data_IF_497112401061
#
_entry.id   IF_497112401061
#
_cell.length_a   1.000
_cell.length_b   1.000
_cell.length_c   1.000
_cell.angle_alpha   90.00
_cell.angle_beta   90.00
_cell.angle_gamma   90.00
#
_symmetry.space_group_name_H-M   'P 1'
#
loop_
_entity.id
_entity.type
_entity.pdbx_description
1 polymer ?
#
# COMPACT_ATOMS: atom_id res chain seq x y z
N UNK A 1 -14.13 2.72 -19.33
CA UNK A 1 -13.07 3.81 -18.87
C UNK A 1 -12.05 3.64 -19.23
N UNK A 2 -11.36 4.21 -19.88
CA UNK A 2 -9.92 3.80 -20.32
C UNK A 2 -9.11 4.35 -19.21
N UNK A 3 -8.24 3.49 -18.43
CA UNK A 3 -7.50 3.62 -17.54
C UNK A 3 -5.93 4.46 -18.35
N UNK A 4 -5.54 5.35 -18.20
CA UNK A 4 -4.25 5.98 -18.87
C UNK A 4 -2.95 5.88 -18.22
N UNK A 5 -3.14 5.69 -16.82
CA UNK A 5 -2.19 5.41 -15.27
C UNK A 5 -2.44 5.16 -14.65
N UNK A 6 -2.04 4.48 -13.81
CA UNK A 6 -2.17 4.03 -12.75
C UNK A 6 -0.76 3.38 -12.03
N UNK A 7 -1.04 3.84 -10.87
CA UNK A 7 0.48 3.94 -10.03
C UNK A 7 0.47 3.98 -8.34
N UNK A 8 1.36 3.03 -7.64
CA UNK A 8 1.09 3.02 -6.54
C UNK A 8 2.54 3.12 -6.13
N UNK A 9 2.67 4.32 -5.14
CA UNK A 9 3.98 4.65 -4.42
C UNK A 9 4.03 4.09 -3.03
N UNK A 10 5.07 4.14 -2.12
CA UNK A 10 4.73 4.14 -0.73
C UNK A 10 6.28 4.66 -0.26
N UNK A 11 6.59 5.38 1.05
CA UNK A 11 6.51 6.17 1.60
C UNK A 11 6.62 6.36 3.28
N UNK A 12 7.47 6.53 3.30
CA UNK A 12 7.68 6.71 5.38
C UNK A 12 7.24 8.19 5.87
N UNK A 13 5.96 7.83 6.19
CA UNK A 13 5.87 8.99 7.32
C UNK A 13 6.85 9.75 8.41
N UNK A 14 8.03 10.75 8.57
CA UNK A 14 8.92 10.59 9.18
C UNK A 14 8.46 10.88 10.69
N UNK A 15 7.04 12.23 10.25
CA UNK A 15 6.81 12.92 11.72
C UNK A 15 6.21 11.82 12.26
N UNK A 16 5.86 10.76 12.34
CA UNK A 16 4.73 10.06 12.81
C UNK A 16 5.84 8.91 13.71
N UNK A 17 6.69 9.03 13.68
CA UNK A 17 7.54 7.97 15.00
C UNK A 17 7.35 7.18 15.65
N UNK A 18 6.75 6.10 15.90
CA UNK A 18 6.46 5.21 17.40
C UNK A 18 7.32 5.62 18.34
N UNK A 19 6.90 5.14 19.53
CA UNK A 19 7.85 4.41 20.58
C UNK A 19 9.30 3.84 20.41
N UNK A 20 9.41 3.02 19.83
CA UNK A 20 10.42 2.36 18.97
C UNK A 20 11.30 3.01 18.08
N UNK A 21 10.68 4.17 17.37
CA UNK A 21 11.34 4.75 16.81
C UNK A 21 11.40 4.30 15.10
N UNK A 22 10.18 3.29 14.84
CA UNK A 22 9.93 3.27 13.57
C UNK A 22 9.10 4.38 13.08
N UNK A 23 8.72 4.35 11.72
CA UNK A 23 8.36 5.20 11.27
C UNK A 23 7.40 4.53 10.37
N UNK A 24 5.87 4.90 10.02
CA UNK A 24 4.71 4.41 9.30
C UNK A 24 4.97 4.50 8.00
N UNK A 25 4.58 3.50 7.16
CA UNK A 25 4.50 3.54 5.44
C UNK A 25 3.26 3.60 5.56
N UNK A 26 3.35 4.54 4.36
CA UNK A 26 2.35 5.66 3.84
C UNK A 26 1.90 5.14 2.20
N UNK A 27 0.84 4.37 1.95
CA UNK A 27 0.88 4.47 0.49
C UNK A 27 0.17 5.44 -0.54
N UNK A 28 0.26 5.78 -1.39
CA UNK A 28 -0.35 6.49 -2.40
C UNK A 28 -0.96 5.96 -3.57
N UNK A 29 -2.21 5.83 -4.32
CA UNK A 29 -2.66 5.63 -5.45
C UNK A 29 -2.90 6.35 -6.38
N UNK A 30 -2.92 6.33 -7.38
CA UNK A 30 -3.23 7.40 -8.29
C UNK A 30 -3.50 6.73 -9.78
N UNK A 31 -4.77 7.03 -9.95
CA UNK A 31 -5.71 6.18 -11.29
C UNK A 31 -6.02 7.82 -11.89
N UNK A 32 -5.45 8.19 -13.48
CA UNK A 32 -5.48 8.73 -13.88
C UNK A 32 -5.14 9.69 -13.09
N UNK A 33 -6.18 11.13 -13.24
CA UNK A 33 -5.93 12.22 -12.37
C UNK A 33 -6.42 12.25 -10.80
N UNK A 34 -6.85 11.56 -10.57
CA UNK A 34 -6.84 10.96 -9.03
C UNK A 34 -6.41 10.49 -7.93
N UNK A 35 -6.13 10.61 -6.82
CA UNK A 35 -5.11 10.50 -6.13
C UNK A 35 -6.00 9.88 -4.29
N UNK A 36 -5.17 8.83 -3.74
CA UNK A 36 -6.12 8.49 -2.63
C UNK A 36 -4.96 8.04 -1.90
N UNK A 37 -4.56 8.17 -0.60
CA UNK A 37 -3.30 8.11 0.29
C UNK A 37 -3.75 6.81 1.46
N UNK A 38 -3.41 6.19 1.30
CA UNK A 38 -3.61 5.42 2.91
C UNK A 38 -2.65 4.87 3.85
N UNK A 39 -2.91 4.35 5.08
CA UNK A 39 -1.70 3.61 5.93
C UNK A 39 -2.04 2.55 5.62
N UNK A 40 -0.68 1.84 5.28
CA UNK A 40 -0.52 0.57 5.24
C UNK A 40 -0.37 -0.60 6.45
N UNK A 41 -0.07 -0.08 7.12
CA UNK A 41 -0.48 -0.35 9.03
C UNK A 41 1.22 -1.76 9.10
N UNK A 42 1.89 -0.88 8.61
CA UNK A 42 3.27 -1.61 8.39
C UNK A 42 4.38 -0.36 9.17
N UNK A 43 5.05 -0.53 9.41
CA UNK A 43 6.35 0.58 9.75
C UNK A 43 8.15 0.00 9.87
N UNK A 44 8.75 0.50 9.93
CA UNK A 44 10.22 0.53 9.72
C UNK A 44 10.92 0.96 10.17
N UNK A 45 12.41 0.73 10.66
CA UNK A 45 13.52 1.91 10.83
C UNK A 45 13.87 2.36 9.76
N UNK A 46 13.72 3.99 9.98
CA UNK A 46 13.69 4.89 8.77
C UNK A 46 15.17 4.81 8.12
N UNK A 47 16.23 3.93 8.68
CA UNK A 47 17.40 4.40 8.42
C UNK A 47 17.60 2.86 6.91
N UNK A 48 16.42 2.64 7.51
CA UNK A 48 16.78 0.96 6.40
C UNK A 48 15.74 1.13 5.18
N UNK A 49 14.66 2.01 5.21
CA UNK A 49 14.18 2.94 3.77
C UNK A 49 14.81 3.30 2.38
N UNK A 50 14.79 2.56 1.58
CA UNK A 50 15.36 2.95 0.27
C UNK A 50 14.08 3.35 -0.75
N UNK A 51 13.82 4.84 -0.66
CA UNK A 51 12.86 5.45 -1.03
C UNK A 51 12.26 4.89 -2.51
N UNK A 52 14.07 4.60 -3.44
CA UNK A 52 13.71 4.66 -4.36
C UNK A 52 13.26 3.26 -4.98
N UNK A 53 13.11 2.30 -4.37
CA UNK A 53 12.68 0.99 -4.47
C UNK A 53 11.49 0.64 -3.80
N UNK A 54 10.97 1.85 -2.89
CA UNK A 54 9.86 1.97 -2.00
C UNK A 54 9.61 0.35 -0.85
N UNK A 55 11.27 -0.33 -0.55
CA UNK A 55 11.29 -1.19 0.28
C UNK A 55 12.78 -1.08 1.15
N UNK A 56 12.89 -1.98 2.11
CA UNK A 56 13.94 -2.09 3.18
C UNK A 56 15.04 -2.35 2.47
N UNK A 57 15.86 -1.63 2.73
CA UNK A 57 17.50 -2.17 2.66
C UNK A 57 18.13 -3.24 3.33
N UNK A 58 18.87 -4.29 2.99
CA UNK A 58 19.58 -5.16 3.81
C UNK A 58 18.39 -6.52 3.82
N UNK A 59 19.53 -7.54 4.30
CA UNK A 59 19.10 -8.60 4.41
C UNK A 59 18.77 -8.84 6.76
N UNK A 60 18.47 -8.15 6.81
CA UNK A 60 18.23 -8.17 8.91
C UNK A 60 16.79 -8.92 8.53
N UNK A 61 16.38 -9.31 9.80
CA UNK A 61 14.99 -9.76 9.64
C UNK A 61 13.91 -8.69 9.75
N UNK A 62 14.17 -7.73 9.94
CA UNK A 62 13.16 -6.84 10.39
C UNK A 62 12.84 -6.15 8.57
N UNK A 63 13.80 -6.15 7.43
CA UNK A 63 14.02 -5.95 6.08
C UNK A 63 12.94 -6.99 5.45
N UNK A 64 13.37 -8.24 6.04
CA UNK A 64 12.94 -9.68 5.08
C UNK A 64 11.66 -9.49 5.50
N UNK A 65 11.56 -9.44 6.74
CA UNK A 65 9.79 -9.79 6.76
C UNK A 65 9.06 -8.38 6.23
N UNK A 66 9.31 -6.98 6.73
CA UNK A 66 8.58 -6.08 6.21
C UNK A 66 8.41 -5.89 4.60
N UNK A 67 9.51 -5.93 4.07
CA UNK A 67 9.34 -6.48 2.34
C UNK A 67 8.62 -7.50 1.87
N UNK A 68 8.19 -9.26 3.11
CA UNK A 68 7.31 -9.88 2.28
C UNK A 68 6.08 -8.92 2.57
N UNK A 69 6.09 -8.47 3.62
CA UNK A 69 4.25 -8.05 3.88
C UNK A 69 3.94 -7.04 2.57
N UNK A 70 4.90 -5.65 2.33
CA UNK A 70 4.72 -5.09 1.18
C UNK A 70 4.64 -5.54 -0.47
N UNK A 71 5.05 -6.65 -0.50
CA UNK A 71 4.87 -7.55 -1.81
C UNK A 71 3.44 -7.62 -1.62
N UNK A 72 3.05 -8.53 -0.47
CA UNK A 72 1.37 -8.70 -0.27
C UNK A 72 0.34 -7.42 -0.54
N UNK A 73 0.74 -6.35 0.05
CA UNK A 73 0.10 -5.29 -0.02
C UNK A 73 0.06 -4.97 -1.41
N UNK A 74 0.89 -4.67 -2.31
CA UNK A 74 0.89 -4.34 -3.73
C UNK A 74 0.64 -4.92 -4.53
N UNK A 75 0.36 -6.77 -4.18
CA UNK A 75 -0.56 -8.05 -4.61
C UNK A 75 -1.61 -7.38 -4.42
N UNK A 76 -2.14 -7.17 -3.46
CA UNK A 76 -3.80 -6.78 -2.93
C UNK A 76 -4.34 -5.59 -3.46
N UNK A 77 -3.73 -4.41 -4.19
CA UNK A 77 -3.53 -3.22 -4.86
C UNK A 77 -3.94 -3.69 -5.73
N UNK A 78 -3.32 -3.74 -6.32
CA UNK A 78 -3.17 -4.45 -7.75
C UNK A 78 -4.36 -5.28 -8.45
N UNK A 79 -4.51 -6.60 -7.22
CA UNK A 79 -5.72 -6.90 -7.47
C UNK A 79 -7.84 -6.54 -7.43
N UNK A 80 -7.12 -5.68 -6.54
CA UNK A 80 -8.06 -4.56 -6.30
C UNK A 80 -8.58 -3.56 -7.61
N UNK A 81 -7.13 -3.28 -8.09
CA UNK A 81 -7.77 -2.07 -9.09
C UNK A 81 -7.50 -3.37 -10.63
N UNK A 82 -7.55 -4.69 -10.73
CA UNK A 82 -7.84 -4.97 -11.75
C UNK A 82 -9.50 -5.90 -11.96
N UNK A 83 -9.88 -6.08 -10.57
CA UNK A 83 -10.92 -6.30 -10.53
C UNK A 83 -12.37 -5.14 -10.49
N UNK A 84 -11.43 -4.02 -10.51
CA UNK A 84 -12.72 -2.65 -10.58
C UNK A 84 -12.52 -2.59 -12.52
N UNK A 85 -11.34 -2.60 -13.15
CA UNK A 85 -10.96 -2.55 -14.24
C UNK A 85 -12.07 -3.48 -14.91
N UNK A 86 -12.54 -4.94 -14.32
CA UNK A 86 -13.13 -6.16 -15.13
C UNK A 86 -14.23 -5.72 -14.87
N UNK A 87 -14.73 -4.60 -14.46
CA UNK A 87 -16.20 -4.39 -13.80
C UNK A 87 -16.90 -3.41 -14.81
N UNK A 88 -15.70 -3.00 -16.09
CA UNK A 88 -16.25 -1.77 -17.13
C UNK A 88 -16.66 -0.73 -16.68
N UNK A 89 -16.58 -0.36 -15.55
CA UNK A 89 -17.28 0.93 -15.06
C UNK A 89 -16.07 2.19 -14.75
N UNK A 90 -16.66 3.24 -14.60
CA UNK A 90 -15.34 4.01 -14.21
C UNK A 90 -15.67 3.87 -13.01
N UNK A 91 -13.67 4.45 -12.94
CA UNK A 91 -13.24 4.30 -11.10
C UNK A 91 -12.07 5.64 -10.69
N UNK A 92 -12.15 6.08 -9.25
CA UNK A 92 -11.29 6.54 -9.22
C UNK A 92 -10.09 5.83 -7.91
N UNK A 93 -9.12 6.81 -7.63
CA UNK A 93 -8.04 6.19 -7.47
C UNK A 93 -8.81 5.89 -5.94
N UNK A 94 -9.33 6.52 -5.27
CA UNK A 94 -10.49 6.13 -3.73
C UNK A 94 -11.21 4.83 -3.47
N UNK A 95 -11.67 4.62 -5.12
CA UNK A 95 -12.54 3.45 -5.47
C UNK A 95 -11.27 1.99 -5.03
N UNK A 96 -10.29 2.53 -5.64
CA UNK A 96 -9.21 1.14 -5.10
C UNK A 96 -9.02 1.02 -3.85
N UNK A 97 -8.91 2.07 -3.47
CA UNK A 97 -8.21 1.84 -1.89
C UNK A 97 -9.77 1.38 -1.12
N UNK A 98 -10.83 1.90 -1.21
CA UNK A 98 -11.90 1.56 -0.80
C UNK A 98 -11.98 -0.48 -0.74
N UNK A 99 -12.16 -0.82 -2.26
CA UNK A 99 -11.69 -2.45 -2.37
C UNK A 99 -10.90 -2.98 -2.10
N UNK A 100 -9.30 -2.75 -1.83
CA UNK A 100 -8.64 -3.59 -1.13
C UNK A 100 -8.61 -2.85 0.30
N UNK A 101 -9.13 -2.34 0.91
CA UNK A 101 -8.94 -2.15 2.39
C UNK A 101 -10.22 -2.71 3.02
N UNK A 102 -11.56 -2.94 1.70
CA UNK A 102 -12.85 -3.35 2.21
C UNK A 102 -12.39 -5.28 2.16
N UNK A 103 -11.90 -5.22 1.01
CA UNK A 103 -11.47 -7.03 1.13
C UNK A 103 -10.51 -7.21 2.43
N UNK A 104 -9.72 -6.95 3.09
CA UNK A 104 -8.84 -6.96 3.98
C UNK A 104 -9.46 -7.17 5.15
N UNK A 105 -10.29 -5.91 5.61
CA UNK A 105 -11.31 -6.42 6.52
C UNK A 105 -12.34 -7.42 6.79
N UNK A 106 -12.43 -7.32 5.19
CA UNK A 106 -13.52 -8.50 5.56
C UNK A 106 -12.72 -9.61 5.78
N UNK A 107 -11.66 -9.93 5.38
CA UNK A 107 -11.09 -11.69 5.70
C UNK A 107 -10.86 -11.41 7.61
N UNK A 108 -10.11 -10.04 7.97
CA UNK A 108 -9.97 -9.71 9.63
C UNK A 108 -11.72 -10.67 10.22
N UNK A 109 -12.62 -9.68 9.66
CA UNK A 109 -14.29 -10.09 9.95
C UNK A 109 -14.49 -11.63 10.25
N UNK A 110 -13.86 -12.85 9.35
CA UNK A 110 -14.14 -13.88 8.94
C UNK A 110 -13.20 -14.70 9.93
N UNK A 111 -12.26 -14.30 10.59
CA UNK A 111 -11.78 -14.49 12.13
C UNK A 111 -12.08 -14.85 13.55
N UNK A 112 -13.21 -14.11 13.52
CA UNK A 112 -14.62 -14.54 14.15
C UNK A 112 -14.79 -15.69 14.67
#
# INVERSE_FOLDING_TARGET
>A
MKVEKFKVLLYLKKSGLDKSGKAPIMGRITVNRTMAQFGSKLSCTPELWNPRESRLNGKSKEAVETNARIEKLLLAVNNAFNSLVSRKVDFEATDVKNHFQGSMETQMTLMK
#
